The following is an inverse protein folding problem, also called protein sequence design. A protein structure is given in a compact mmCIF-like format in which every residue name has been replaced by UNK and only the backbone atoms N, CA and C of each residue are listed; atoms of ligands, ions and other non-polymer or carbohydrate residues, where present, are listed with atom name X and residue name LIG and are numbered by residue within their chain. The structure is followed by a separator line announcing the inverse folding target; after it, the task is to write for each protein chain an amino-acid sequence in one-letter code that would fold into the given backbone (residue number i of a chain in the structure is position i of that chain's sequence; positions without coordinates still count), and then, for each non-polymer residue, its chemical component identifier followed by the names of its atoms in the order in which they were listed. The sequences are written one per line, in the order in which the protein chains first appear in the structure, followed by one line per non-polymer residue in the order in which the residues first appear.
data_IF_951526470837
#
_entry.id   IF_951526470837
#
_cell.length_a   1.000
_cell.length_b   1.000
_cell.length_c   1.000
_cell.angle_alpha   90.00
_cell.angle_beta   90.00
_cell.angle_gamma   90.00
#
_symmetry.space_group_name_H-M   'P 1'
#
loop_
_entity.id
_entity.type
_entity.pdbx_description
1 polymer ?
#
# COMPACT_ATOMS: atom_id res chain seq x y z
N UNK A 1 50.61 4.06 -13.29
CA UNK A 1 49.31 3.89 -12.34
C UNK A 1 48.46 3.38 -12.88
N UNK A 2 47.18 2.35 -12.63
CA UNK A 2 46.57 1.96 -13.34
C UNK A 2 45.27 2.59 -12.77
N UNK A 3 44.82 3.51 -13.54
CA UNK A 3 43.27 3.86 -13.08
C UNK A 3 42.44 2.57 -12.33
N UNK A 4 41.91 2.58 -11.51
CA UNK A 4 41.05 1.89 -10.62
C UNK A 4 39.88 2.16 -11.33
N UNK A 5 39.18 1.65 -12.33
CA UNK A 5 38.09 1.58 -12.35
C UNK A 5 36.82 1.22 -11.93
N UNK A 6 36.62 1.64 -10.72
CA UNK A 6 35.47 0.80 -9.63
C UNK A 6 33.76 1.27 -10.73
N UNK A 7 34.00 0.65 -11.72
CA UNK A 7 32.46 0.49 -12.67
C UNK A 7 32.14 -0.74 -11.65
N UNK A 8 31.28 -0.81 -10.57
CA UNK A 8 30.35 -1.32 -10.07
C UNK A 8 29.21 -2.04 -10.95
N UNK A 9 29.32 -3.39 -11.19
CA UNK A 9 28.24 -3.95 -12.51
C UNK A 9 26.70 -3.48 -12.33
N UNK A 10 26.54 -2.56 -13.09
CA UNK A 10 25.00 -1.73 -12.97
C UNK A 10 24.20 -2.77 -13.52
N UNK A 11 23.29 -3.36 -13.08
CA UNK A 11 22.23 -4.21 -13.97
C UNK A 11 21.86 -3.28 -15.30
N UNK A 12 21.11 -4.06 -16.24
CA UNK A 12 20.84 -3.51 -17.74
C UNK A 12 19.20 -4.34 -17.77
N UNK A 13 18.43 -2.68 -17.96
CA UNK A 13 17.26 -3.43 -18.60
C UNK A 13 16.95 -2.75 -20.22
N UNK A 14 16.97 -3.22 -20.90
CA UNK A 14 16.03 -3.68 -21.94
C UNK A 14 15.17 -4.33 -22.54
N UNK A 15 14.35 -3.24 -22.98
CA UNK A 15 13.30 -4.09 -23.63
C UNK A 15 12.08 -2.74 -24.52
N UNK A 16 11.58 -3.53 -25.44
CA UNK A 16 10.55 -2.38 -26.34
C UNK A 16 9.23 -1.67 -25.39
N UNK A 17 9.19 -2.49 -24.42
CA UNK A 17 8.10 -1.95 -23.73
C UNK A 17 8.22 -0.61 -22.53
N UNK A 18 9.71 -1.04 -22.53
CA UNK A 18 10.44 0.61 -22.02
C UNK A 18 9.57 2.06 -22.60
N UNK A 19 9.59 1.91 -23.96
CA UNK A 19 9.33 2.75 -24.67
C UNK A 19 7.88 3.62 -24.15
N UNK A 20 7.15 2.63 -23.72
CA UNK A 20 5.67 3.50 -23.37
C UNK A 20 5.88 4.34 -21.76
N UNK A 21 6.79 3.97 -21.36
CA UNK A 21 7.09 4.94 -19.84
C UNK A 21 8.99 6.06 -20.39
N UNK A 22 9.11 6.29 -21.50
CA UNK A 22 9.75 7.33 -21.60
C UNK A 22 11.25 6.68 -22.24
N UNK A 23 11.33 5.29 -22.64
CA UNK A 23 12.42 5.35 -22.60
C UNK A 23 13.08 5.26 -24.17
N UNK A 24 14.61 6.00 -24.31
CA UNK A 24 14.75 6.52 -25.66
C UNK A 24 15.76 7.79 -25.34
N UNK A 25 15.49 8.58 -24.17
CA UNK A 25 16.53 9.57 -23.64
C UNK A 25 17.54 9.52 -22.93
N UNK A 26 18.42 10.21 -22.52
CA UNK A 26 19.24 9.43 -21.82
C UNK A 26 18.64 9.92 -20.52
N UNK A 27 19.00 10.04 -19.16
CA UNK A 27 18.28 10.15 -18.14
C UNK A 27 16.75 9.96 -17.48
N UNK A 28 16.34 9.55 -18.47
CA UNK A 28 15.12 8.92 -18.58
C UNK A 28 14.37 8.39 -17.42
N UNK A 29 15.00 7.30 -16.54
CA UNK A 29 14.97 6.68 -15.37
C UNK A 29 14.72 7.33 -13.98
N UNK A 30 16.35 8.37 -14.19
CA UNK A 30 16.70 9.36 -12.67
C UNK A 30 15.67 10.82 -12.82
N UNK A 31 15.43 11.24 -14.04
CA UNK A 31 15.33 12.48 -14.45
C UNK A 31 13.82 12.77 -14.57
N UNK A 32 13.26 11.81 -14.58
CA UNK A 32 11.59 12.14 -14.85
C UNK A 32 10.93 11.75 -13.28
N UNK A 33 10.38 13.34 -13.12
CA UNK A 33 9.32 12.84 -11.58
C UNK A 33 8.32 12.14 -11.89
N UNK A 34 7.68 11.92 -13.03
CA UNK A 34 6.22 11.17 -13.38
C UNK A 34 6.44 9.72 -12.76
N UNK A 35 7.91 9.39 -13.07
CA UNK A 35 8.61 7.67 -13.03
C UNK A 35 7.89 7.20 -11.85
N UNK A 36 7.34 6.29 -11.07
CA UNK A 36 7.55 5.54 -10.09
C UNK A 36 8.11 4.75 -10.58
N UNK A 37 8.87 4.14 -9.57
CA UNK A 37 9.66 2.85 -9.52
C UNK A 37 9.47 2.11 -8.18
N UNK A 38 9.66 0.99 -8.32
CA UNK A 38 9.55 -0.05 -7.30
C UNK A 38 10.41 -1.39 -7.01
N UNK A 39 11.48 -1.86 -6.64
CA UNK A 39 12.43 -3.03 -6.55
C UNK A 39 12.04 -4.14 -5.60
N UNK A 40 11.66 -4.93 -6.18
CA UNK A 40 11.77 -6.19 -5.48
C UNK A 40 12.86 -6.81 -6.05
N UNK A 41 13.71 -8.14 -4.92
CA UNK A 41 14.41 -9.13 -5.49
C UNK A 41 14.37 -9.71 -6.44
N UNK A 42 13.23 -10.30 -6.94
CA UNK A 42 12.94 -11.01 -8.62
C UNK A 42 12.38 -10.24 -9.42
N UNK A 43 12.01 -8.94 -9.30
CA UNK A 43 11.31 -7.94 -10.29
C UNK A 43 11.32 -6.18 -9.76
N UNK A 44 11.52 -5.90 -10.97
CA UNK A 44 11.20 -4.23 -11.24
C UNK A 44 10.03 -3.76 -11.59
N UNK A 45 9.08 -3.17 -10.93
CA UNK A 45 8.11 -2.30 -11.31
C UNK A 45 8.11 -1.05 -11.84
N UNK A 46 7.64 -0.46 -12.93
CA UNK A 46 7.77 1.12 -13.38
C UNK A 46 6.44 1.14 -14.05
N UNK A 47 6.39 2.44 -13.10
CA UNK A 47 4.94 3.35 -13.73
C UNK A 47 4.79 4.78 -14.18
N UNK A 48 4.38 5.11 -15.49
CA UNK A 48 3.64 6.50 -15.53
C UNK A 48 2.26 6.71 -14.83
N UNK A 49 1.64 7.59 -15.17
CA UNK A 49 0.41 8.01 -14.64
C UNK A 49 -0.64 7.04 -15.33
N UNK A 50 -0.86 5.93 -16.10
CA UNK A 50 -1.65 5.36 -16.41
C UNK A 50 -1.34 3.55 -16.25
N UNK A 51 0.18 3.34 -16.91
CA UNK A 51 0.52 2.20 -17.28
C UNK A 51 1.46 1.98 -16.32
N UNK A 52 1.26 0.62 -15.85
CA UNK A 52 2.57 0.23 -14.89
C UNK A 52 3.28 -0.78 -15.84
N UNK A 53 4.18 -1.19 -15.79
CA UNK A 53 5.22 -2.26 -16.83
C UNK A 53 5.76 -3.09 -15.42
N UNK A 54 5.64 -4.36 -15.37
CA UNK A 54 6.33 -5.24 -14.11
C UNK A 54 7.43 -6.04 -15.55
N UNK A 55 8.19 -6.33 -14.80
CA UNK A 55 9.78 -6.66 -15.23
C UNK A 55 10.06 -7.80 -14.37
N UNK A 56 10.13 -8.93 -15.02
CA UNK A 56 10.29 -10.24 -13.47
C UNK A 56 11.97 -10.55 -14.26
N UNK A 57 12.56 -10.44 -13.28
CA UNK A 57 14.29 -11.06 -13.45
C UNK A 57 14.12 -12.65 -13.61
N UNK A 58 14.34 -13.35 -14.79
CA UNK A 58 14.42 -15.03 -15.05
C UNK A 58 15.78 -15.64 -14.20
N UNK A 59 15.29 -16.80 -13.22
CA UNK A 59 15.60 -17.64 -12.99
C UNK A 59 16.62 -18.28 -14.04
N UNK A 60 17.46 -18.36 -14.28
CA UNK A 60 18.35 -19.13 -15.40
C UNK A 60 18.01 -20.52 -15.05
N UNK A 61 17.03 -21.37 -15.68
CA UNK A 61 17.14 -22.96 -15.24
C UNK A 61 18.41 -23.15 -16.10
N UNK A 62 19.19 -23.92 -15.48
CA UNK A 62 20.64 -24.66 -16.07
C UNK A 62 21.02 -23.32 -16.98
N UNK A 63 21.48 -22.58 -17.23
CA UNK A 63 21.98 -21.47 -17.45
C UNK A 63 21.55 -20.87 -19.23
N UNK A 64 20.16 -21.65 -19.59
CA UNK A 64 19.25 -21.23 -20.50
C UNK A 64 17.90 -20.29 -20.01
N UNK A 65 18.74 -18.98 -20.85
CA UNK A 65 16.78 -18.06 -21.18
C UNK A 65 15.76 -18.81 -21.11
N UNK A 66 14.69 -19.05 -20.07
CA UNK A 66 13.60 -19.41 -20.54
C UNK A 66 12.30 -18.93 -21.63
N UNK A 67 11.89 -19.42 -22.66
CA UNK A 67 11.54 -18.81 -23.63
C UNK A 67 9.53 -18.21 -23.72
N UNK A 68 9.59 -18.87 -22.50
CA UNK A 68 7.76 -18.89 -22.16
C UNK A 68 7.93 -17.90 -21.24
N UNK A 69 8.76 -17.64 -20.40
CA UNK A 69 8.73 -16.57 -19.24
C UNK A 69 8.37 -15.48 -20.05
N UNK A 70 7.03 -14.72 -19.27
CA UNK A 70 6.13 -13.83 -19.75
C UNK A 70 7.27 -12.74 -18.36
N UNK A 71 8.50 -12.27 -19.32
CA UNK A 71 9.67 -11.45 -18.73
C UNK A 71 8.32 -9.86 -18.58
N UNK A 72 7.86 -9.57 -18.94
CA UNK A 72 7.44 -8.07 -19.09
C UNK A 72 5.57 -8.57 -18.83
N UNK A 73 4.70 -8.36 -18.00
CA UNK A 73 4.02 -7.53 -18.01
C UNK A 73 3.11 -5.49 -17.84
N UNK A 74 2.34 -5.87 -18.99
CA UNK A 74 1.68 -4.22 -18.77
C UNK A 74 0.28 -4.23 -18.06
N UNK A 75 0.23 -3.54 -16.95
CA UNK A 75 -1.09 -3.06 -16.36
C UNK A 75 -1.29 -1.86 -16.68
N UNK A 76 -2.83 -1.56 -17.29
CA UNK A 76 -3.66 -0.67 -17.52
C UNK A 76 -4.67 -0.61 -16.30
N UNK A 77 -4.61 0.23 -15.13
CA UNK A 77 -5.73 0.20 -13.94
C UNK A 77 -7.08 0.78 -14.41
N UNK A 78 -7.90 0.44 -13.85
CA UNK A 78 -9.52 1.18 -14.18
C UNK A 78 -9.15 2.28 -13.39
N UNK A 79 -8.75 3.67 -14.10
CA UNK A 79 -8.77 4.73 -13.48
C UNK A 79 -10.25 6.06 -14.17
N UNK A 80 -10.50 7.03 -12.98
CA UNK A 80 -11.56 7.47 -13.42
C UNK A 80 -11.53 8.53 -14.11
N UNK A 81 -11.83 8.40 -15.61
CA UNK A 81 -11.54 9.42 -16.37
C UNK A 81 -12.02 11.02 -15.82
N UNK A 82 -13.05 11.00 -14.84
CA UNK A 82 -13.82 12.11 -14.75
C UNK A 82 -13.28 12.76 -13.55
N UNK A 83 -12.41 12.09 -12.31
CA UNK A 83 -11.67 13.09 -11.53
C UNK A 83 -10.34 13.24 -11.78
N UNK A 84 -10.09 12.74 -13.19
CA UNK A 84 -8.34 12.68 -13.93
C UNK A 84 -7.42 11.83 -13.10
N UNK A 85 -8.22 10.57 -12.69
CA UNK A 85 -7.47 9.65 -11.53
C UNK A 85 -6.13 9.36 -12.56
N UNK A 86 -5.04 9.22 -11.66
CA UNK A 86 -3.70 8.92 -12.06
C UNK A 86 -2.93 8.03 -10.85
N UNK A 87 -1.96 7.25 -11.49
CA UNK A 87 -1.36 6.37 -10.43
C UNK A 87 -0.54 7.39 -10.09
N UNK A 88 -0.17 7.20 -8.32
CA UNK A 88 0.58 8.06 -7.56
C UNK A 88 1.72 7.28 -6.90
N UNK A 89 1.51 6.22 -6.49
CA UNK A 89 2.83 5.46 -5.79
C UNK A 89 2.47 4.08 -6.10
N UNK A 90 3.18 3.09 -6.18
CA UNK A 90 3.59 1.95 -6.15
C UNK A 90 4.70 1.47 -5.21
N UNK A 91 4.47 0.19 -4.91
CA UNK A 91 5.27 -0.56 -3.77
C UNK A 91 5.56 -2.31 -3.70
N UNK A 92 6.28 -2.50 -3.65
CA UNK A 92 5.95 -4.28 -3.60
C UNK A 92 5.81 -4.63 -2.40
N UNK A 93 4.54 -5.79 -2.10
CA UNK A 93 4.41 -6.63 -1.07
C UNK A 93 4.87 -7.69 -1.18
N UNK A 94 5.99 -8.13 -0.09
CA UNK A 94 6.69 -9.69 -0.67
C UNK A 94 6.82 -9.98 0.77
N UNK A 95 5.98 -11.04 0.64
CA UNK A 95 5.56 -11.91 2.38
C UNK A 95 5.95 -12.98 2.38
N UNK A 96 6.42 -13.64 3.60
CA UNK A 96 7.25 -15.04 3.60
C UNK A 96 6.04 -16.05 3.57
N UNK A 97 6.30 -16.79 2.42
CA UNK A 97 5.57 -17.54 1.05
C UNK A 97 5.73 -17.87 0.18
N UNK A 98 7.12 -17.40 -0.18
CA UNK A 98 6.85 -16.20 -2.19
C UNK A 98 5.45 -15.56 -2.48
N UNK A 99 4.74 -15.39 -1.49
CA UNK A 99 3.44 -14.68 -2.19
C UNK A 99 4.18 -13.30 -2.12
N UNK A 100 4.31 -12.88 -3.59
CA UNK A 100 4.51 -10.90 -3.96
C UNK A 100 3.23 -10.61 -4.89
N UNK A 101 2.59 -9.29 -4.18
CA UNK A 101 1.91 -8.64 -5.10
C UNK A 101 2.27 -6.98 -4.97
N UNK A 102 2.13 -6.62 -6.61
CA UNK A 102 2.34 -4.94 -6.35
C UNK A 102 1.11 -4.32 -5.85
N UNK A 103 1.55 -3.34 -4.58
CA UNK A 103 0.69 -2.49 -3.81
C UNK A 103 0.86 -0.75 -5.39
N UNK A 104 -0.75 -0.42 -5.57
CA UNK A 104 -0.38 0.93 -6.43
C UNK A 104 -1.24 1.57 -5.71
N UNK A 105 -1.07 2.78 -5.42
CA UNK A 105 -2.11 3.88 -4.88
C UNK A 105 -2.34 4.90 -5.78
N UNK A 106 -3.74 5.32 -5.84
CA UNK A 106 -4.03 6.77 -7.06
C UNK A 106 -4.21 7.87 -6.44
N UNK A 107 -4.35 8.74 -7.10
CA UNK A 107 -4.71 10.25 -7.01
C UNK A 107 -6.02 10.46 -6.28
N UNK A 108 -7.07 9.50 -6.15
CA UNK A 108 -8.16 9.43 -5.84
C UNK A 108 -8.66 8.84 -4.08
N UNK A 109 -7.22 8.34 -3.95
CA UNK A 109 -7.14 7.50 -2.76
C UNK A 109 -7.18 5.88 -2.89
N UNK A 110 -7.82 5.82 -3.97
CA UNK A 110 -7.73 4.18 -3.79
C UNK A 110 -6.52 2.97 -3.99
N UNK A 111 -6.78 2.44 -2.79
CA UNK A 111 -5.45 1.68 -3.01
C UNK A 111 -5.73 0.04 -3.82
N UNK A 112 -4.95 -0.48 -4.80
CA UNK A 112 -5.36 -1.49 -5.71
C UNK A 112 -4.11 -2.28 -5.56
N UNK A 113 -4.17 -3.90 -5.37
CA UNK A 113 -3.27 -5.03 -5.26
C UNK A 113 -3.82 -5.24 -6.38
N UNK A 114 -2.42 -5.60 -7.38
CA UNK A 114 -2.24 -6.69 -8.48
C UNK A 114 -1.29 -7.98 -7.96
N UNK A 115 -1.55 -8.89 -9.16
CA UNK A 115 -0.54 -9.59 -8.86
C UNK A 115 0.58 -9.83 -9.82
N UNK A 116 1.71 -10.63 -9.61
CA UNK A 116 2.64 -10.71 -10.64
C UNK A 116 2.11 -11.02 -11.98
N UNK A 117 1.26 -11.09 -12.35
CA UNK A 117 0.67 -11.54 -13.76
C UNK A 117 -0.10 -10.63 -13.65
N UNK A 118 -0.24 -9.27 -13.29
CA UNK A 118 -0.81 -7.92 -13.64
C UNK A 118 -2.74 -8.37 -13.77
N UNK A 119 -2.80 -9.42 -12.66
CA UNK A 119 -4.56 -9.55 -12.28
C UNK A 119 -4.83 -8.35 -11.20
N UNK A 120 -5.50 -7.78 -11.22
CA UNK A 120 -6.62 -6.66 -10.25
C UNK A 120 -7.06 -8.36 -8.85
N UNK A 121 -6.33 -7.74 -7.90
CA UNK A 121 -6.88 -8.81 -6.87
C UNK A 121 -7.40 -8.18 -5.52
N UNK A 122 -7.40 -6.66 -5.45
CA UNK A 122 -7.99 -6.21 -4.63
C UNK A 122 -8.56 -4.82 -5.05
N UNK A 123 -9.42 -3.83 -4.83
CA UNK A 123 -9.23 -1.98 -4.88
C UNK A 123 -10.36 -2.14 -3.72
N UNK A 124 -9.73 -0.72 -3.22
CA UNK A 124 -10.77 0.08 -2.05
C UNK A 124 -10.14 1.15 -1.98
N UNK A 125 -10.97 1.68 -1.53
CA UNK A 125 -11.05 3.55 -1.20
C UNK A 125 -10.43 3.72 0.79
N UNK A 126 -9.41 4.22 0.66
CA UNK A 126 -8.66 4.40 2.13
C UNK A 126 -8.89 5.61 2.48
N UNK A 127 -9.27 7.00 1.86
CA UNK A 127 -9.50 8.09 1.86
C UNK A 127 -9.70 8.62 0.65
N UNK A 128 -10.19 10.05 0.66
CA UNK A 128 -10.35 10.86 -0.63
C UNK A 128 -9.26 11.44 -1.33
N UNK A 129 -8.07 11.73 -0.59
CA UNK A 129 -7.14 12.11 -0.97
C UNK A 129 -5.89 11.46 -1.53
N UNK A 130 -5.06 12.00 -1.95
CA UNK A 130 -4.21 11.45 -3.12
C UNK A 130 -3.11 10.33 -1.97
N UNK A 131 -2.90 9.39 -2.61
CA UNK A 131 -1.61 8.17 -1.89
C UNK A 131 -0.65 9.07 -2.23
N UNK A 132 0.23 9.72 -1.40
CA UNK A 132 1.65 10.15 -1.96
C UNK A 132 2.52 8.92 -1.49
N UNK A 133 2.62 8.09 -1.09
CA UNK A 133 3.76 6.83 -0.85
C UNK A 133 2.76 5.58 -0.62
N UNK A 134 3.27 4.33 -0.66
CA UNK A 134 3.27 3.08 0.25
C UNK A 134 4.57 3.11 0.60
N UNK A 135 3.93 2.17 1.93
CA UNK A 135 5.29 1.85 3.01
C UNK A 135 5.15 0.52 3.18
N UNK A 136 6.07 -0.64 3.03
CA UNK A 136 6.21 -1.67 3.83
C UNK A 136 7.28 -1.56 5.04
N UNK A 137 6.40 -2.13 6.05
CA UNK A 137 7.63 -2.41 7.57
C UNK A 137 7.72 -3.57 7.73
N UNK A 138 8.32 -4.30 7.91
CA UNK A 138 8.89 -5.66 8.89
C UNK A 138 9.04 -5.10 10.26
N UNK A 139 8.25 -5.54 10.86
CA UNK A 139 8.49 -5.29 12.93
C UNK A 139 9.31 -6.81 12.67
N UNK A 140 10.84 -6.98 12.51
CA UNK A 140 11.79 -7.61 13.41
C UNK A 140 11.54 -7.44 14.76
N UNK A 141 10.61 -8.09 15.15
CA UNK A 141 10.34 -8.13 16.96
C UNK A 141 11.66 -8.95 17.04
N UNK A 142 12.09 -8.93 18.31
CA UNK A 142 13.46 -9.61 18.55
C UNK A 142 13.61 -11.16 18.80
N UNK A 143 14.38 -11.81 18.46
CA UNK A 143 15.26 -13.33 18.20
C UNK A 143 14.27 -14.19 19.14
N UNK A 144 13.11 -14.28 19.66
CA UNK A 144 12.29 -15.20 20.62
C UNK A 144 10.94 -15.08 19.69
N UNK A 145 10.59 -14.30 18.65
CA UNK A 145 8.96 -15.14 18.48
C UNK A 145 8.66 -14.78 16.96
N UNK A 146 8.52 -15.91 16.23
CA UNK A 146 8.49 -16.49 15.12
C UNK A 146 7.33 -15.49 14.22
N UNK A 147 6.99 -14.11 14.28
CA UNK A 147 5.99 -13.81 13.56
C UNK A 147 6.48 -12.30 13.11
N UNK A 148 7.44 -12.01 12.12
CA UNK A 148 7.57 -10.32 11.48
C UNK A 148 5.96 -10.72 11.03
N UNK A 149 5.38 -9.68 12.03
CA UNK A 149 4.35 -8.29 11.58
C UNK A 149 4.52 -7.56 10.54
N UNK A 150 4.61 -7.72 9.40
CA UNK A 150 4.63 -6.72 8.35
C UNK A 150 3.33 -5.85 8.57
N UNK A 151 4.04 -4.43 8.71
CA UNK A 151 2.56 -3.51 8.04
C UNK A 151 2.71 -2.93 7.10
N UNK A 152 1.94 -2.34 6.25
CA UNK A 152 1.25 -1.93 5.18
C UNK A 152 0.74 -0.48 5.42
N UNK A 153 1.73 0.47 5.11
CA UNK A 153 1.35 2.01 5.77
C UNK A 153 0.96 3.09 4.09
N UNK A 154 -0.41 3.23 4.02
CA UNK A 154 -0.84 4.08 2.91
C UNK A 154 -0.47 5.69 3.39
N UNK A 155 0.47 6.27 2.88
CA UNK A 155 0.82 7.80 3.60
C UNK A 155 -0.05 8.92 2.02
N UNK A 156 -0.96 9.82 3.51
CA UNK A 156 -1.53 10.76 2.40
C UNK A 156 -1.59 11.85 3.36
N UNK A 157 -2.08 13.15 2.98
CA UNK A 157 -1.91 14.29 2.93
C UNK A 157 -2.52 14.41 4.27
N UNK A 158 -1.70 14.72 5.54
CA UNK A 158 -2.26 14.96 6.83
C UNK A 158 -3.12 13.58 7.77
N UNK A 159 -2.73 12.42 6.52
CA UNK A 159 -3.27 11.19 7.34
C UNK A 159 -2.53 10.04 6.93
N UNK A 160 -2.30 8.86 8.06
CA UNK A 160 -1.51 7.82 7.64
C UNK A 160 -2.63 6.34 7.36
N UNK A 161 -2.83 5.65 6.69
CA UNK A 161 -3.20 4.45 6.99
C UNK A 161 -2.64 3.20 7.32
N UNK A 162 -2.77 2.37 8.33
CA UNK A 162 -1.64 1.19 8.35
C UNK A 162 -3.13 0.11 7.87
N UNK A 163 -2.15 -0.60 7.52
CA UNK A 163 -2.75 -2.29 7.31
C UNK A 163 -2.21 -2.90 8.25
N UNK A 164 -2.89 -4.27 8.58
CA UNK A 164 -2.16 -5.57 9.24
C UNK A 164 -1.33 -6.46 7.74
N UNK A 165 -0.15 -6.43 7.58
CA UNK A 165 0.27 -7.59 6.94
C UNK A 165 -0.53 -8.71 7.11
N UNK A 166 -0.90 -9.23 8.24
CA UNK A 166 -1.66 -11.19 8.36
C UNK A 166 -3.30 -10.61 7.86
N UNK A 167 -3.80 -9.73 7.54
CA UNK A 167 -5.49 -9.24 7.21
C UNK A 167 -4.67 -9.58 5.53
N UNK A 168 -3.52 -8.30 4.67
CA UNK A 168 -3.39 -9.13 3.66
C UNK A 168 -3.14 -10.21 3.18
N UNK A 169 -1.89 -10.65 4.09
CA UNK A 169 -1.61 -12.27 3.77
C UNK A 169 -2.77 -13.25 3.67
N UNK A 170 -3.91 -12.90 4.45
CA UNK A 170 -5.36 -14.16 4.73
C UNK A 170 -6.02 -13.40 3.35
N UNK A 171 -5.98 -12.19 2.58
CA UNK A 171 -6.80 -12.18 2.02
C UNK A 171 -6.22 -12.38 0.49
N UNK A 172 -4.89 -12.87 0.11
CA UNK A 172 -4.03 -13.09 -0.92
C UNK A 172 -3.99 -14.56 -0.94
N UNK A 173 -4.00 -15.40 0.02
CA UNK A 173 -3.82 -16.73 0.02
C UNK A 173 -5.39 -17.28 0.14
N UNK A 174 -6.55 -16.43 0.28
CA UNK A 174 -7.94 -16.34 -0.37
C UNK A 174 -7.95 -16.78 -1.38
N UNK A 175 -7.48 -15.19 -2.24
CA UNK A 175 -7.91 -15.31 -3.43
C UNK A 175 -7.03 -16.20 -4.37
N UNK A 176 -5.82 -16.67 -3.93
CA UNK A 176 -5.07 -18.03 -4.36
C UNK A 176 -5.61 -19.26 -4.61
N UNK A 177 -6.57 -19.68 -3.46
CA UNK A 177 -7.16 -21.04 -3.13
C UNK A 177 -8.58 -20.58 -4.33
N UNK A 178 -9.41 -19.68 -4.64
CA UNK A 178 -10.36 -19.58 -5.24
C UNK A 178 -9.74 -19.90 -6.89
N UNK A 179 -8.82 -18.60 -6.91
CA UNK A 179 -8.39 -18.99 -8.44
C UNK A 179 -8.03 -20.33 -8.91
N UNK A 180 -7.19 -21.03 -8.09
CA UNK A 180 -6.94 -22.64 -7.70
C UNK A 180 -7.76 -23.23 -7.79
N UNK A 181 -9.63 -23.27 -7.25
CA UNK A 181 -10.48 -24.25 -7.40
C UNK A 181 -11.22 -23.41 -8.67
N UNK A 182 -11.48 -22.12 -9.40
CA UNK A 182 -12.06 -21.77 -10.21
C UNK A 182 -11.47 -22.61 -12.17
N UNK A 183 -9.91 -22.84 -11.74
CA UNK A 183 -9.16 -22.95 -12.83
C UNK A 183 -9.45 -25.39 -12.29
N UNK A 184 -9.90 -25.70 -11.70
CA UNK A 184 -9.87 -26.80 -11.63
C UNK A 184 -11.50 -27.45 -12.36
N UNK A 185 -12.63 -26.28 -11.83
CA UNK A 185 -14.08 -26.09 -12.01
C UNK A 185 -14.33 -26.07 -13.74
N UNK A 186 -13.31 -25.29 -14.24
CA UNK A 186 -13.32 -24.88 -16.24
C UNK A 186 -13.33 -26.25 -16.61
N UNK A 187 -13.57 -27.10 -15.94
CA UNK A 187 -13.89 -28.46 -16.96
C UNK A 187 -15.26 -28.58 -17.22
N UNK A 188 -16.12 -27.67 -16.71
CA UNK A 188 -17.56 -27.69 -16.89
C UNK A 188 -18.19 -26.45 -16.81
N UNK A 189 -18.62 -25.51 -18.03
CA UNK A 189 -19.05 -23.79 -17.99
C UNK A 189 -18.55 -22.41 -18.39
N UNK A 190 -18.40 -22.78 -19.41
CA UNK A 190 -18.38 -21.37 -19.59
C UNK A 190 -19.27 -20.45 -19.67
N UNK A 191 -19.39 -19.86 -18.55
CA UNK A 191 -20.23 -18.58 -18.49
C UNK A 191 -19.60 -17.24 -17.47
N UNK A 192 -19.63 -16.62 -17.85
CA UNK A 192 -18.75 -14.86 -17.78
C UNK A 192 -19.16 -14.72 -16.78
N UNK A 193 -19.67 -14.81 -15.33
CA UNK A 193 -20.44 -13.77 -15.01
C UNK A 193 -19.53 -12.97 -14.05
N UNK A 194 -19.94 -11.70 -14.27
CA UNK A 194 -20.10 -10.17 -13.59
C UNK A 194 -19.69 -10.71 -12.07
N UNK A 195 -18.66 -10.98 -11.55
CA UNK A 195 -18.40 -11.19 -10.02
C UNK A 195 -17.02 -10.52 -9.85
N UNK A 196 -16.59 -9.57 -10.15
CA UNK A 196 -15.33 -8.72 -9.93
C UNK A 196 -15.48 -8.09 -8.12
N UNK A 197 -16.46 -8.45 -7.50
CA UNK A 197 -16.26 -7.78 -6.10
C UNK A 197 -17.20 -8.63 -4.82
N UNK A 198 -16.72 -9.33 -4.60
CA UNK A 198 -16.43 -10.02 -2.82
C UNK A 198 -15.54 -9.89 -2.25
N UNK A 199 -14.36 -9.88 -2.56
CA UNK A 199 -13.70 -9.56 -1.43
C UNK A 199 -14.06 -8.69 0.07
N UNK A 200 -13.65 -9.40 1.07
CA UNK A 200 -14.21 -8.86 2.09
C UNK A 200 -12.85 -6.81 2.48
N UNK A 201 -13.66 -6.11 2.58
CA UNK A 201 -12.82 -4.46 2.76
C UNK A 201 -11.09 -5.07 3.58
N UNK A 202 -10.28 -4.99 3.19
CA UNK A 202 -9.03 -4.80 4.33
C UNK A 202 -9.04 -3.68 5.36
N UNK A 203 -9.62 -4.52 6.72
CA UNK A 203 -9.69 -3.14 7.62
C UNK A 203 -8.38 -2.49 7.91
N UNK A 204 -8.14 -1.27 7.76
CA UNK A 204 -7.00 -0.75 8.71
C UNK A 204 -7.23 0.01 9.95
N UNK A 205 -5.99 1.26 10.24
CA UNK A 205 -6.13 1.64 11.45
C UNK A 205 -6.04 2.90 10.13
N UNK A 206 -6.69 4.02 10.98
CA UNK A 206 -6.50 5.52 10.77
C UNK A 206 -6.06 6.56 11.31
N UNK A 207 -4.50 7.21 11.00
CA UNK A 207 -3.81 7.49 12.21
C UNK A 207 -3.60 9.46 11.55
N UNK A 208 -4.55 10.26 12.04
CA UNK A 208 -4.15 11.20 12.11
C UNK A 208 -3.06 12.53 12.43
N UNK A 209 -2.13 12.54 11.48
CA UNK A 209 -0.91 13.36 11.42
C UNK A 209 -0.90 15.30 11.36
N UNK A 210 -1.80 15.40 12.15
CA UNK A 210 -1.71 17.04 12.44
C UNK A 210 -0.56 18.14 12.35
N UNK A 211 -0.82 19.12 12.10
CA UNK A 211 0.66 19.94 11.70
C UNK A 211 0.96 20.65 13.57
N UNK A 212 0.42 20.25 14.69
CA UNK A 212 0.50 20.27 15.53
C UNK A 212 1.42 19.48 16.78
N UNK A 213 1.62 18.58 16.78
CA UNK A 213 2.33 17.80 17.33
C UNK A 213 3.36 17.27 17.61
N UNK A 214 4.41 17.04 18.97
CA UNK A 214 5.65 16.60 18.91
C UNK A 214 6.02 14.95 18.55
N UNK A 215 4.56 14.34 17.99
CA UNK A 215 4.46 13.28 17.70
C UNK A 215 4.69 12.61 16.31
N UNK A 216 4.33 13.95 15.26
CA UNK A 216 4.81 13.95 13.88
C UNK A 216 5.66 12.91 13.56
N UNK A 217 7.17 13.33 13.90
CA UNK A 217 8.13 11.81 13.32
C UNK A 217 8.18 10.70 13.79
N UNK A 218 7.20 10.55 14.96
CA UNK A 218 6.76 9.41 15.41
C UNK A 218 5.58 8.24 14.76
N UNK A 219 4.64 9.12 14.32
CA UNK A 219 3.71 8.65 13.15
C UNK A 219 4.09 8.16 11.86
N UNK A 220 5.20 9.42 11.74
CA UNK A 220 5.82 9.28 9.96
C UNK A 220 6.95 7.67 10.58
N UNK A 221 7.58 7.40 11.87
CA UNK A 221 8.18 6.45 11.81
C UNK A 221 7.55 4.67 12.22
N UNK A 222 6.23 5.38 12.47
CA UNK A 222 4.73 4.33 13.03
C UNK A 222 5.06 3.78 14.28
N UNK A 223 6.25 4.38 14.55
CA UNK A 223 6.35 3.63 16.67
C UNK A 223 5.24 4.44 17.53
N UNK A 224 4.48 4.79 17.32
CA UNK A 224 3.38 5.39 18.44
C UNK A 224 2.34 5.67 17.48
N UNK A 225 0.88 5.24 17.86
CA UNK A 225 -0.18 5.92 17.53
C UNK A 225 -0.11 7.13 17.44
N UNK A 226 -0.37 8.26 17.34
CA UNK A 226 -0.64 9.89 18.38
C UNK A 226 -1.53 9.56 19.50
N UNK A 227 -0.91 10.19 20.22
CA UNK A 227 -2.08 10.15 21.34
C UNK A 227 -3.38 10.52 21.16
N UNK A 228 -4.65 9.49 21.31
CA UNK A 228 -5.99 10.38 21.61
C UNK A 228 -6.01 10.77 22.48
N UNK A 229 -6.12 12.20 22.20
CA UNK A 229 -7.03 13.70 22.87
C UNK A 229 -7.56 14.19 22.30
N UNK A 230 -9.08 14.14 22.16
CA UNK A 230 -9.96 14.80 21.77
C UNK A 230 -11.13 14.47 22.85
N UNK A 231 -10.98 13.94 23.98
CA UNK A 231 -12.32 13.10 24.96
C UNK A 231 -12.03 14.48 25.21
N UNK A 232 -13.18 15.39 24.86
CA UNK A 232 -14.13 16.24 25.67
C UNK A 232 -13.17 17.45 26.61
N UNK A 233 -13.03 18.17 25.75
CA UNK A 233 -13.10 19.37 26.59
C UNK A 233 -13.81 20.74 26.37
N UNK A 234 -15.29 20.34 26.65
CA UNK A 234 -16.17 21.59 26.95
C UNK A 234 -16.84 21.31 27.96
N UNK A 235 -16.51 20.34 28.97
CA UNK A 235 -16.93 20.36 30.44
C UNK A 235 -15.95 20.79 31.46
N UNK A 236 -15.15 21.38 31.20
CA UNK A 236 -14.34 22.17 32.20
C UNK A 236 -14.28 23.29 32.16
N UNK A 237 -15.18 24.61 31.46
CA UNK A 237 -14.94 26.02 31.96
C UNK A 237 -16.49 26.42 31.97
N UNK A 238 -17.39 25.69 32.48
CA UNK A 238 -18.75 25.83 32.88
C UNK A 238 -18.88 25.29 34.31
N UNK A 239 -18.61 25.42 35.22
CA UNK A 239 -18.68 25.51 36.79
C UNK A 239 -18.04 26.20 37.68
N UNK A 240 -18.97 26.40 38.53
CA UNK A 240 -18.70 28.18 39.11
C UNK A 240 -19.20 29.01 38.62
N UNK A 241 -21.00 29.47 38.60
CA UNK A 241 -20.98 29.29 40.01
C UNK A 241 -22.56 29.31 40.36
N UNK A 242 -22.93 28.45 41.10
CA UNK A 242 -24.68 28.41 41.56
C UNK A 242 -24.42 28.89 42.97
N UNK A 243 -24.58 29.67 43.91
CA UNK A 243 -25.24 30.59 44.75
C UNK A 243 -26.37 29.38 45.16
N UNK A 244 -25.53 28.65 46.11
CA UNK A 244 -27.44 27.81 46.69
C UNK A 244 -27.45 28.38 47.97
N UNK A 245 -28.14 28.95 48.50
CA UNK A 245 -28.86 29.21 49.89
C UNK A 245 -29.30 28.00 50.64
N UNK A 246 -29.00 27.55 51.54
CA UNK A 246 -29.43 26.49 52.69
C UNK A 246 -29.78 27.30 53.21
N UNK A 247 -31.54 27.69 53.51
CA UNK A 247 -32.20 27.53 54.82
C UNK A 247 -32.87 26.48 55.25
N UNK A 248 -32.45 26.18 56.69
CA UNK A 248 -32.33 25.36 57.17
C UNK A 248 -33.78 24.96 57.31
N UNK A 249 -34.08 23.77 57.60
CA UNK A 249 -35.67 23.55 58.06
C UNK A 249 -35.88 23.19 59.98
N UNK A 250 -36.88 23.39 60.68
CA UNK A 250 -37.56 23.34 61.60
C UNK A 250 -36.98 22.93 63.21
N UNK A 251 -37.21 24.21 63.61
CA UNK A 251 -38.21 23.52 64.77
C UNK A 251 -39.68 24.41 64.89
N UNK A 252 -40.51 23.64 65.14
CA UNK A 252 -41.93 24.11 65.01
C UNK A 252 -42.28 24.23 67.05
N UNK A 253 -43.58 25.02 67.55
CA UNK A 253 -43.98 24.89 68.70
C UNK A 253 -43.50 26.13 69.73
N UNK A 254 -44.25 26.11 70.73
CA UNK A 254 -45.72 26.76 70.66
C UNK A 254 -45.96 28.22 70.54
#
# INVERSE_FOLDING_TARGET
MSRRNHTTELGCIAGEDLSDLGAGKEGWLVDNPNLLVSLDTHSLALANRFLILLLNWSQSINGRPDPDNHRAVKIRPELSPIEAEYISAIEWLVFDDDIRVLAVGTSCGYLMIFSIHGRLIHRQIVNSGKILKLRVRGTKQDLTQDTSSEEVCVVMPGVIARFEGSDIKTLLQQWLQKTHSEFWDQGFNVNISEDSGSSSSLPYQLWNVSKYGLCADAAITGLMPPPLMEIQLILLLGSQVNDTIVQSPLEMMP
#
